data_IF_432856966636
#
_entry.id   IF_432856966636
#
_cell.length_a   1.000
_cell.length_b   1.000
_cell.length_c   1.000
_cell.angle_alpha   90.00
_cell.angle_beta   90.00
_cell.angle_gamma   90.00
#
_symmetry.space_group_name_H-M   'P 1'
#
loop_
_entity.id
_entity.type
_entity.pdbx_description
1 polymer ?
#
# COMPACT_ATOMS: atom_id res chain seq x y z
N UNK A 1 -24.20 11.14 -2.70
CA UNK A 1 -23.20 12.07 -1.20
C UNK A 1 -22.35 13.20 -2.02
N UNK A 2 -22.11 14.10 -1.53
CA UNK A 2 -20.95 14.93 -1.44
C UNK A 2 -19.74 14.58 -1.42
N UNK A 3 -18.60 14.34 -2.27
CA UNK A 3 -17.58 13.64 -1.93
C UNK A 3 -16.39 14.70 -2.20
N UNK A 4 -15.33 14.72 -1.43
CA UNK A 4 -14.17 15.68 -1.75
C UNK A 4 -12.57 15.33 -1.78
N UNK A 5 -11.83 15.76 -3.30
CA UNK A 5 -10.89 15.82 -3.62
C UNK A 5 -9.91 16.28 -3.03
N UNK A 6 -9.23 15.71 -2.06
CA UNK A 6 -7.72 16.66 -1.51
C UNK A 6 -6.69 16.70 -2.40
N UNK A 7 -6.04 17.80 -3.04
CA UNK A 7 -4.98 18.01 -3.72
C UNK A 7 -4.10 18.52 -2.80
N UNK A 8 -2.60 17.90 -3.19
CA UNK A 8 -0.80 18.60 -2.62
C UNK A 8 -1.02 19.36 -3.54
N UNK A 9 -0.41 21.06 -2.63
CA UNK A 9 -0.32 22.28 -3.58
C UNK A 9 1.05 22.15 -4.35
N UNK A 10 1.11 20.87 -5.74
CA UNK A 10 2.04 20.70 -6.21
C UNK A 10 1.44 21.15 -8.02
N UNK A 11 2.70 22.13 -8.72
CA UNK A 11 1.61 22.59 -9.60
C UNK A 11 1.10 21.80 -10.90
N UNK A 12 1.85 21.12 -11.04
CA UNK A 12 1.09 19.42 -11.97
C UNK A 12 -0.04 19.12 -12.29
N UNK A 13 -0.69 19.25 -10.85
CA UNK A 13 -1.70 18.62 -10.16
C UNK A 13 -2.43 19.41 -9.45
N UNK A 14 -3.11 20.44 -9.95
CA UNK A 14 -4.15 21.70 -9.74
C UNK A 14 -5.37 21.75 -9.82
N UNK A 15 -6.45 22.79 -9.34
CA UNK A 15 -7.60 23.07 -9.37
C UNK A 15 -7.95 23.17 -10.94
N UNK A 16 -7.33 23.84 -12.00
CA UNK A 16 -7.66 23.76 -12.92
C UNK A 16 -7.46 22.73 -14.20
N UNK A 17 -6.75 22.05 -13.37
CA UNK A 17 -6.41 20.64 -14.41
C UNK A 17 -7.67 19.76 -13.90
N UNK A 18 -8.24 20.11 -13.69
CA UNK A 18 -9.61 19.33 -12.75
C UNK A 18 -10.93 19.94 -13.35
N UNK A 19 -11.09 21.22 -13.62
CA UNK A 19 -11.99 22.22 -14.35
C UNK A 19 -12.69 21.41 -15.26
N UNK A 20 -12.65 20.34 -16.15
CA UNK A 20 -13.31 19.74 -16.87
C UNK A 20 -13.82 18.70 -16.71
N UNK A 21 -13.41 18.12 -15.65
CA UNK A 21 -14.29 17.02 -14.91
C UNK A 21 -15.09 18.00 -13.53
N UNK A 22 -14.89 19.09 -13.10
CA UNK A 22 -16.24 19.49 -12.29
C UNK A 22 -17.16 20.11 -12.76
N UNK A 23 -17.17 20.51 -14.08
CA UNK A 23 -18.37 20.81 -14.43
C UNK A 23 -19.12 19.82 -15.11
N UNK A 24 -18.83 18.43 -15.12
CA UNK A 24 -19.64 17.33 -15.66
C UNK A 24 -19.89 16.65 -14.63
N UNK A 25 -19.66 17.07 -13.27
CA UNK A 25 -20.28 16.47 -11.97
C UNK A 25 -20.16 17.34 -10.90
N UNK A 26 -21.22 18.02 -11.08
CA UNK A 26 -22.34 18.54 -9.45
C UNK A 26 -21.88 18.01 -7.90
N UNK A 27 -21.10 16.86 -7.84
CA UNK A 27 -21.42 15.95 -6.86
C UNK A 27 -19.73 16.18 -5.81
N UNK A 28 -18.76 16.70 -6.64
CA UNK A 28 -16.94 16.61 -6.13
C UNK A 28 -16.96 18.47 -5.48
N UNK A 29 -16.06 18.23 -4.22
CA UNK A 29 -15.33 19.79 -3.99
C UNK A 29 -13.78 19.49 -4.00
N UNK A 30 -13.21 19.94 -4.75
CA UNK A 30 -11.93 20.49 -4.67
C UNK A 30 -11.36 21.27 -3.42
N UNK A 31 -10.56 20.72 -2.49
CA UNK A 31 -9.80 20.75 -1.83
C UNK A 31 -8.08 21.14 -1.73
N UNK A 32 -7.29 22.23 -1.44
CA UNK A 32 -6.05 21.96 -1.52
C UNK A 32 -5.09 21.55 -0.31
N UNK A 33 -4.55 20.78 -0.48
CA UNK A 33 -3.46 21.13 1.07
C UNK A 33 -2.64 22.07 1.24
N UNK A 34 -2.63 22.77 2.12
CA UNK A 34 -1.06 24.19 2.20
C UNK A 34 0.07 23.61 1.85
N UNK A 35 0.77 24.34 1.15
CA UNK A 35 2.11 23.76 0.91
C UNK A 35 2.60 23.63 2.33
N UNK A 36 3.78 23.06 2.11
CA UNK A 36 5.08 22.63 3.62
C UNK A 36 3.76 21.89 4.39
N UNK A 37 2.43 21.42 4.12
CA UNK A 37 1.66 20.65 5.07
C UNK A 37 1.55 19.57 5.10
N UNK A 38 1.96 18.84 3.70
CA UNK A 38 2.06 17.59 3.39
C UNK A 38 2.22 16.73 4.23
N UNK A 39 3.38 16.85 4.83
CA UNK A 39 3.96 15.78 5.57
C UNK A 39 2.81 15.92 6.86
N UNK A 40 1.98 16.54 6.95
CA UNK A 40 1.33 16.88 8.64
C UNK A 40 0.21 16.14 8.21
N UNK A 41 -0.69 16.78 7.15
CA UNK A 41 -2.26 16.40 6.66
C UNK A 41 -2.53 15.36 5.51
N UNK A 42 -1.42 15.02 4.84
CA UNK A 42 -1.41 14.33 3.96
C UNK A 42 -1.32 12.74 4.37
N UNK A 43 -2.28 11.65 4.70
CA UNK A 43 -2.61 10.29 4.87
C UNK A 43 -1.27 10.18 4.55
N UNK A 44 -1.23 9.99 3.09
CA UNK A 44 -0.01 8.96 2.70
C UNK A 44 1.12 9.07 2.51
N UNK A 45 1.78 10.26 2.71
CA UNK A 45 3.21 10.85 3.55
C UNK A 45 3.15 10.57 4.81
N UNK A 46 2.04 10.94 5.68
CA UNK A 46 2.23 10.26 7.10
C UNK A 46 2.26 8.71 7.42
N UNK A 47 1.57 7.78 7.11
CA UNK A 47 1.26 6.70 7.39
C UNK A 47 1.65 5.88 5.88
N UNK A 48 1.03 5.74 5.07
CA UNK A 48 0.81 4.44 4.21
C UNK A 48 2.12 3.96 3.57
N UNK A 49 2.65 5.22 2.55
CA UNK A 49 4.12 5.30 2.31
C UNK A 49 5.35 4.32 2.88
N UNK A 50 5.04 4.66 3.97
CA UNK A 50 6.37 3.94 5.27
C UNK A 50 6.08 2.30 5.09
N UNK A 51 5.15 1.79 5.49
CA UNK A 51 4.30 0.78 5.16
C UNK A 51 4.71 -0.25 4.03
N UNK A 52 4.32 0.89 2.76
CA UNK A 52 4.70 0.45 1.64
C UNK A 52 5.83 0.34 1.25
N UNK A 53 6.62 1.66 1.31
CA UNK A 53 8.31 1.39 1.32
C UNK A 53 9.13 0.25 1.78
N UNK A 54 8.91 0.17 3.19
CA UNK A 54 9.68 -1.13 4.34
C UNK A 54 9.13 -2.71 3.59
N UNK A 55 7.81 -2.71 3.07
CA UNK A 55 7.53 -4.42 2.19
C UNK A 55 8.09 -4.31 1.00
N UNK A 56 8.32 -2.76 0.02
CA UNK A 56 9.10 -3.19 -1.38
C UNK A 56 10.44 -3.61 -0.66
N UNK A 57 11.41 -3.27 0.16
CA UNK A 57 12.59 -3.16 0.89
C UNK A 57 12.81 -4.37 1.18
N UNK A 58 11.88 -5.05 1.87
CA UNK A 58 11.82 -5.98 2.53
C UNK A 58 11.51 -7.19 1.70
N UNK A 59 10.67 -7.19 0.23
CA UNK A 59 10.83 -7.98 -0.99
C UNK A 59 11.65 -8.02 -1.73
N UNK A 60 12.91 -6.49 -2.11
CA UNK A 60 14.35 -6.59 -2.56
C UNK A 60 14.93 -7.49 -1.84
N UNK A 61 15.26 -7.29 -0.58
CA UNK A 61 16.48 -8.31 0.60
C UNK A 61 15.96 -9.20 0.42
N UNK A 62 14.70 -10.22 0.02
CA UNK A 62 14.71 -11.25 -0.17
C UNK A 62 14.72 -11.86 -1.79
N UNK A 63 14.65 -11.09 -2.58
CA UNK A 63 15.37 -11.20 -4.05
C UNK A 63 16.94 -11.40 -3.95
N UNK A 64 17.65 -10.92 -3.39
CA UNK A 64 18.68 -10.75 -3.04
C UNK A 64 19.79 -11.68 -2.66
N UNK A 65 19.38 -11.74 -0.93
CA UNK A 65 19.78 -12.47 -0.17
C UNK A 65 19.61 -14.35 -0.72
N UNK A 66 18.41 -14.53 -1.74
CA UNK A 66 18.36 -15.83 -1.78
C UNK A 66 18.62 -16.25 -3.56
N UNK A 67 19.11 -14.54 -4.20
CA UNK A 67 19.56 -14.88 -5.57
C UNK A 67 18.81 -15.64 -6.42
N UNK A 68 17.82 -14.67 -6.13
CA UNK A 68 16.27 -15.00 -7.38
C UNK A 68 16.77 -14.54 -8.95
N UNK A 69 16.30 -15.16 -9.53
CA UNK A 69 16.51 -14.64 -10.99
C UNK A 69 15.52 -13.66 -11.28
N UNK A 70 15.32 -12.61 -10.55
CA UNK A 70 14.39 -11.04 -10.96
C UNK A 70 15.13 -10.07 -10.88
N UNK A 71 14.44 -9.51 -12.18
CA UNK A 71 15.02 -8.13 -12.17
C UNK A 71 14.01 -6.88 -11.75
N UNK A 72 13.94 -6.59 -10.81
CA UNK A 72 13.40 -5.33 -10.20
C UNK A 72 13.29 -4.12 -10.87
N UNK A 73 14.14 -4.32 -11.80
CA UNK A 73 14.12 -2.80 -12.68
C UNK A 73 13.64 -2.67 -13.62
N UNK A 74 12.79 -4.21 -14.03
CA UNK A 74 12.36 -3.97 -15.53
C UNK A 74 10.38 -3.53 -14.72
N UNK A 75 10.47 -2.65 -16.01
CA UNK A 75 9.21 -1.74 -15.74
C UNK A 75 7.84 -2.71 -15.28
N UNK A 76 7.64 -4.21 -16.24
CA UNK A 76 6.78 -5.17 -15.80
C UNK A 76 6.54 -5.50 -14.41
N UNK A 77 7.97 -5.94 -14.07
CA UNK A 77 8.47 -6.58 -12.51
C UNK A 77 7.78 -5.45 -11.70
N UNK A 78 8.50 -3.67 -11.96
CA UNK A 78 7.81 -3.05 -11.20
C UNK A 78 6.33 -2.98 -10.91
N UNK A 79 5.74 -2.59 -12.05
CA UNK A 79 4.60 -2.62 -12.11
C UNK A 79 3.58 -3.40 -11.45
N UNK A 80 3.80 -5.16 -11.09
CA UNK A 80 3.70 -6.20 -10.97
C UNK A 80 3.63 -6.40 -9.08
N UNK A 81 4.95 -6.03 -9.02
CA UNK A 81 5.31 -5.61 -7.37
C UNK A 81 4.26 -4.30 -6.48
N UNK A 82 4.12 -3.45 -7.59
CA UNK A 82 3.21 -2.37 -6.80
C UNK A 82 2.07 -2.66 -7.20
N UNK A 83 1.52 -3.46 -8.12
CA UNK A 83 0.01 -4.16 -7.79
C UNK A 83 -0.55 -4.84 -6.72
N UNK A 84 0.51 -5.94 -6.47
CA UNK A 84 1.04 -6.99 -5.56
C UNK A 84 0.79 -6.03 -4.07
N UNK A 85 1.75 -5.04 -4.10
CA UNK A 85 1.23 -4.53 -2.63
C UNK A 85 -0.06 -3.59 -2.39
N UNK A 86 -0.35 -2.90 -3.61
CA UNK A 86 -1.82 -2.45 -3.36
C UNK A 86 -2.95 -3.94 -3.06
N UNK A 87 -2.69 -4.49 -3.99
CA UNK A 87 -3.71 -5.95 -3.81
C UNK A 87 -3.94 -6.03 -1.42
N UNK A 88 -2.35 -6.33 -1.56
CA UNK A 88 -2.18 -6.94 0.09
C UNK A 88 -2.15 -5.89 1.00
N UNK A 89 -2.25 -4.54 0.98
CA UNK A 89 -3.06 -3.37 1.57
C UNK A 89 -4.14 -3.03 1.80
N UNK A 90 -5.46 -3.86 0.34
CA UNK A 90 -6.18 -3.03 0.04
C UNK A 90 -7.56 -4.64 1.12
N UNK A 91 -6.29 -5.78 1.73
CA UNK A 91 -6.87 -6.68 2.69
C UNK A 91 -7.83 -5.91 4.03
N UNK A 92 -9.19 -6.61 4.10
CA UNK A 92 -9.99 -5.77 5.29
C UNK A 92 -8.98 -5.98 6.98
N UNK A 93 -7.84 -6.93 6.66
CA UNK A 93 -7.05 -6.91 7.51
C UNK A 93 -6.46 -5.64 8.05
N UNK A 94 -6.03 -4.57 7.43
CA UNK A 94 -5.20 -3.06 6.99
C UNK A 94 -6.14 -1.74 7.67
N UNK A 95 -7.72 -2.34 7.34
CA UNK A 95 -8.74 -1.06 7.57
C UNK A 95 -8.45 -0.42 9.29
N UNK A 96 -7.93 -0.93 9.90
CA UNK A 96 -7.92 -0.25 11.08
C UNK A 96 -6.47 0.50 11.18
N UNK A 97 -5.40 -0.06 10.42
CA UNK A 97 -4.14 0.76 10.47
C UNK A 97 -4.82 2.37 9.46
N UNK A 98 -5.77 1.88 8.45
CA UNK A 98 -6.06 3.03 7.44
C UNK A 98 -7.37 4.08 8.28
N UNK A 99 -7.99 3.29 9.55
CA UNK A 99 -8.73 4.34 9.76
C UNK A 99 -7.47 5.15 11.25
N UNK A 100 -6.47 4.48 11.99
CA UNK A 100 -5.61 5.05 12.71
C UNK A 100 -5.03 6.18 11.86
N UNK A 101 -4.18 6.30 10.89
CA UNK A 101 -3.74 6.95 9.60
C UNK A 101 -4.62 8.06 9.68
N UNK A 102 -6.00 8.17 9.55
CA UNK A 102 -7.20 8.92 9.13
C UNK A 102 -7.54 9.44 11.13
N UNK A 103 -7.60 8.99 11.87
CA UNK A 103 -7.60 9.45 13.07
C UNK A 103 -6.33 10.25 13.29
N UNK A 104 -5.09 10.11 13.51
CA UNK A 104 -3.76 10.63 13.78
C UNK A 104 -3.31 12.12 13.08
N UNK A 105 -4.43 11.92 11.78
CA UNK A 105 -4.40 12.95 11.20
C UNK A 105 -5.10 13.73 11.50
N UNK A 106 -5.86 14.28 12.42
CA UNK A 106 -7.11 14.71 12.89
C UNK A 106 -8.49 14.39 11.85
N UNK A 107 -8.83 13.65 11.34
CA UNK A 107 -9.38 13.86 10.07
C UNK A 107 -10.89 12.73 11.09
N UNK A 108 -10.54 11.84 11.95
CA UNK A 108 -11.30 10.93 12.64
C UNK A 108 -11.46 11.91 14.12
N UNK A 109 -12.50 11.90 14.96
CA UNK A 109 -12.36 12.17 16.33
C UNK A 109 -12.16 10.48 16.97
N UNK A 110 -12.53 9.68 16.85
CA UNK A 110 -12.22 8.69 17.52
C UNK A 110 -11.06 7.56 16.88
N UNK A 111 -9.82 6.94 18.39
CA UNK A 111 -8.93 6.00 17.36
C UNK A 111 -9.41 4.70 17.55
N UNK A 112 -9.09 4.22 16.34
CA UNK A 112 -9.41 3.03 16.02
C UNK A 112 -8.96 1.70 16.96
N UNK A 113 -9.40 0.37 16.89
CA UNK A 113 -8.80 -0.46 17.37
C UNK A 113 -7.36 -0.47 17.23
N UNK A 114 -6.49 -1.63 17.73
CA UNK A 114 -5.34 -2.12 17.73
C UNK A 114 -5.19 -2.87 16.37
N UNK A 115 -4.50 -2.43 15.55
CA UNK A 115 -3.72 -3.35 14.41
C UNK A 115 -2.52 -3.82 14.10
N UNK A 116 -1.80 -4.92 13.73
CA UNK A 116 -1.39 -5.58 13.62
C UNK A 116 -0.13 -5.10 12.70
N UNK A 117 1.18 -5.00 12.80
CA UNK A 117 1.99 -4.10 11.87
C UNK A 117 2.54 -4.87 10.77
N UNK A 118 2.13 -4.49 9.65
CA UNK A 118 2.00 -4.71 8.13
C UNK A 118 3.26 -5.76 7.99
N UNK A 119 4.67 -5.12 8.05
CA UNK A 119 5.95 -5.84 8.16
C UNK A 119 6.13 -6.96 8.91
N UNK A 120 5.57 -6.89 10.12
CA UNK A 120 5.77 -8.21 11.05
C UNK A 120 4.83 -9.38 10.39
N UNK A 121 3.63 -8.88 10.04
CA UNK A 121 2.68 -10.10 9.79
C UNK A 121 3.05 -10.67 8.09
N UNK A 122 3.42 -9.96 7.60
CA UNK A 122 4.16 -10.61 5.81
C UNK A 122 5.39 -11.15 6.25
N UNK A 123 6.41 -10.69 6.93
CA UNK A 123 7.86 -11.58 6.71
C UNK A 123 8.57 -12.22 7.83
N UNK A 124 7.80 -11.58 9.15
CA UNK A 124 8.13 -12.22 10.40
C UNK A 124 7.40 -13.85 10.96
N UNK A 125 6.31 -13.55 10.90
CA UNK A 125 5.74 -14.64 11.35
C UNK A 125 5.30 -15.76 10.08
N UNK A 126 6.37 -15.59 9.23
CA UNK A 126 6.20 -17.01 8.03
C UNK A 126 6.64 -18.13 8.64
N UNK A 127 6.08 -19.18 7.81
CA UNK A 127 6.27 -20.43 8.28
C UNK A 127 7.24 -20.76 7.56
N UNK A 128 8.02 -21.64 7.96
CA UNK A 128 9.52 -22.28 7.06
C UNK A 128 9.42 -22.80 5.67
N UNK A 129 7.53 -23.54 5.49
CA UNK A 129 7.45 -24.08 4.30
C UNK A 129 6.14 -23.13 3.56
N UNK A 130 6.70 -22.93 1.96
CA UNK A 130 5.48 -22.53 1.31
C UNK A 130 4.31 -23.51 1.46
N UNK A 131 2.82 -23.10 1.23
CA UNK A 131 1.60 -23.45 1.45
C UNK A 131 0.96 -24.63 0.62
N UNK A 132 1.96 -23.96 -1.11
CA UNK A 132 1.79 -24.35 -2.26
C UNK A 132 2.64 -25.57 -2.92
N UNK A 133 3.73 -25.68 -1.84
CA UNK A 133 5.05 -25.96 -2.88
C UNK A 133 5.90 -26.53 -1.34
N UNK A 134 7.16 -27.37 -1.41
CA UNK A 134 7.71 -27.67 -0.30
C UNK A 134 8.97 -26.95 -0.16
N UNK A 135 8.77 -25.58 -0.91
CA UNK A 135 9.98 -24.68 -0.48
C UNK A 135 9.63 -23.53 0.20
N UNK A 136 10.85 -22.75 0.49
CA UNK A 136 10.95 -21.45 1.89
C UNK A 136 9.99 -20.63 1.74
N UNK A 137 9.46 -20.17 2.35
CA UNK A 137 8.10 -19.41 2.15
C UNK A 137 8.68 -17.66 2.85
N UNK A 138 8.37 -17.10 1.81
CA UNK A 138 8.73 -15.75 2.32
C UNK A 138 8.32 -14.19 2.59
N UNK A 139 6.78 -14.85 2.55
CA UNK A 139 5.51 -14.03 2.82
C UNK A 139 4.37 -14.63 2.79
N UNK A 140 3.36 -14.30 3.93
CA UNK A 140 2.24 -14.42 4.34
C UNK A 140 1.48 -13.74 3.65
N UNK A 141 0.16 -14.10 2.73
CA UNK A 141 -0.82 -13.54 2.08
C UNK A 141 -1.72 -12.82 2.87
N UNK A 142 -2.10 -11.85 3.03
CA UNK A 142 -2.75 -10.64 3.73
C UNK A 142 -4.65 -11.26 3.42
N UNK A 143 -5.39 -11.47 2.46
CA UNK A 143 -6.08 -12.31 1.83
C UNK A 143 -6.45 -13.96 2.18
N UNK A 144 -5.82 -14.77 1.84
CA UNK A 144 -6.07 -15.51 2.34
C UNK A 144 -5.05 -16.81 3.27
N UNK A 145 -3.98 -15.90 4.40
CA UNK A 145 -3.19 -16.26 4.78
C UNK A 145 -2.42 -17.13 4.85
N UNK A 146 -1.91 -17.51 3.49
CA UNK A 146 -1.46 -18.46 3.02
C UNK A 146 0.12 -18.29 3.20
N UNK A 147 0.95 -19.29 3.52
CA UNK A 147 2.56 -18.63 3.54
C UNK A 147 3.24 -19.25 1.67
N UNK A 148 3.49 -18.41 1.30
CA UNK A 148 4.35 -18.73 0.04
C UNK A 148 5.31 -18.33 -0.09
N UNK A 149 6.03 -19.03 -0.79
CA UNK A 149 7.37 -18.88 -1.40
C UNK A 149 7.50 -17.73 -2.69
N UNK A 150 8.63 -16.93 -3.04
CA UNK A 150 8.56 -15.80 -4.19
C UNK A 150 8.05 -16.39 -5.52
N UNK A 151 8.15 -17.61 -5.96
CA UNK A 151 7.34 -18.20 -7.44
C UNK A 151 6.00 -17.97 -7.37
N UNK A 152 5.34 -18.87 -6.12
CA UNK A 152 3.65 -18.32 -6.08
C UNK A 152 3.31 -17.17 -5.82
N UNK A 153 4.10 -16.49 -4.96
CA UNK A 153 3.76 -14.75 -5.16
C UNK A 153 3.50 -13.97 -5.74
N UNK A 154 5.05 -13.93 -6.53
CA UNK A 154 5.74 -13.16 -7.55
C UNK A 154 5.51 -13.40 -9.10
N UNK A 155 6.25 -15.02 -9.60
CA UNK A 155 6.34 -15.01 -10.29
C UNK A 155 4.33 -15.41 -10.87
N UNK A 156 4.02 -16.60 -10.10
CA UNK A 156 2.96 -16.42 -10.30
C UNK A 156 1.90 -15.76 -10.66
N UNK A 157 2.13 -14.64 -10.04
CA UNK A 157 1.32 -13.65 -9.71
C UNK A 157 0.04 -14.17 -8.89
N UNK A 158 0.30 -13.92 -7.29
CA UNK A 158 -0.62 -14.09 -6.19
C UNK A 158 -1.53 -13.22 -5.98
N UNK A 159 -2.97 -13.38 -6.98
CA UNK A 159 -3.57 -12.08 -6.31
C UNK A 159 -4.85 -12.58 -6.39
N UNK A 160 -5.33 -12.47 -4.86
CA UNK A 160 -6.55 -13.18 -4.08
C UNK A 160 -7.80 -12.05 -3.74
#
# INVERSE_FOLDING_TARGET
>A
EKSILLLNSWSGQNSSTFEPILRTKEYFKIETIPAGTTGRIQLLDMFFFRPWKNFLRHFSDIIILYNYNINLYLRNNIIKIQSLIHNQFSSPRFSNLISYAWYKIGYLEEKSPEFENPVKFYFKDCAAFCDLCTVIAVIKCAWCKKFLCITYFFTEYHYC
#
